data_IF_583575377866
#
_entry.id   IF_583575377866
#
_cell.length_a   1.000
_cell.length_b   1.000
_cell.length_c   1.000
_cell.angle_alpha   90.00
_cell.angle_beta   90.00
_cell.angle_gamma   90.00
#
_symmetry.space_group_name_H-M   'P 1'
#
loop_
_entity.id
_entity.type
_entity.pdbx_description
1 polymer ?
#
# COMPACT_ATOMS: atom_id res chain seq x y z
N UNK A 1 28.90 3.93 -25.07
CA UNK A 1 29.00 4.00 -23.59
C UNK A 1 28.53 4.65 -22.84
N UNK A 2 28.65 5.67 -23.00
CA UNK A 2 27.97 6.72 -22.05
C UNK A 2 26.24 6.50 -22.64
N UNK A 3 25.61 6.19 -23.40
CA UNK A 3 24.22 5.92 -23.35
C UNK A 3 23.80 4.61 -22.70
N UNK A 4 25.09 3.75 -22.29
CA UNK A 4 24.98 2.73 -21.72
C UNK A 4 24.85 3.03 -20.29
N UNK A 5 25.74 3.79 -19.59
CA UNK A 5 25.73 4.39 -18.12
C UNK A 5 24.78 5.04 -17.99
N UNK A 6 24.51 6.17 -18.80
CA UNK A 6 22.88 6.86 -18.49
C UNK A 6 21.49 5.88 -18.11
N UNK A 7 21.59 4.94 -19.06
CA UNK A 7 20.68 3.72 -18.48
C UNK A 7 20.90 3.23 -17.63
N UNK A 8 21.88 3.07 -17.23
CA UNK A 8 22.15 2.11 -16.19
C UNK A 8 21.74 2.96 -14.38
N UNK A 9 22.59 3.94 -14.69
CA UNK A 9 22.84 4.85 -13.76
C UNK A 9 20.82 5.78 -13.20
N UNK A 10 20.10 5.35 -14.78
CA UNK A 10 18.63 5.79 -14.69
C UNK A 10 17.63 4.62 -14.09
N UNK A 11 17.97 3.75 -14.60
CA UNK A 11 17.98 2.14 -13.85
C UNK A 11 18.22 2.03 -11.87
N UNK A 12 19.63 2.71 -11.88
CA UNK A 12 19.84 2.75 -10.76
C UNK A 12 19.43 3.41 -9.16
N UNK A 13 18.79 4.88 -10.08
CA UNK A 13 18.18 5.90 -8.95
C UNK A 13 16.39 5.64 -9.07
N UNK A 14 16.07 4.46 -9.76
CA UNK A 14 14.62 3.98 -10.07
C UNK A 14 14.90 2.64 -9.15
N UNK A 15 15.83 1.56 -8.42
CA UNK A 15 16.08 0.36 -8.57
C UNK A 15 15.86 0.32 -7.02
N UNK A 16 15.66 1.55 -5.76
CA UNK A 16 15.52 1.20 -4.62
C UNK A 16 14.06 1.86 -4.10
N UNK A 17 13.63 2.38 -4.97
CA UNK A 17 12.23 3.19 -4.28
C UNK A 17 10.95 2.13 -4.55
N UNK A 18 10.67 1.02 -5.59
CA UNK A 18 9.91 0.44 -5.41
C UNK A 18 9.06 -0.26 -4.77
N UNK A 19 8.00 -0.54 -4.47
CA UNK A 19 7.51 -2.09 -3.39
C UNK A 19 6.76 -2.62 -4.61
N UNK A 20 6.22 -3.65 -3.77
CA UNK A 20 5.41 -4.66 -4.50
C UNK A 20 4.66 -4.63 -3.33
N UNK A 21 2.82 -5.03 -2.76
CA UNK A 21 2.26 -5.27 -2.05
C UNK A 21 1.07 -5.96 -2.37
N UNK A 22 0.86 -7.19 -1.60
CA UNK A 22 -0.40 -8.07 -1.52
C UNK A 22 -0.76 -8.32 -0.06
N UNK A 23 -2.33 -8.57 -0.43
CA UNK A 23 -2.69 -8.53 0.91
C UNK A 23 -4.00 -8.99 0.93
N UNK A 24 -4.73 -9.25 2.02
CA UNK A 24 -6.22 -9.69 2.33
C UNK A 24 -7.21 -8.28 3.24
N UNK A 25 -8.07 -8.28 2.83
CA UNK A 25 -8.72 -6.95 3.61
C UNK A 25 -10.17 -8.15 4.41
N UNK A 26 -10.54 -7.79 5.32
CA UNK A 26 -11.96 -8.19 5.77
C UNK A 26 -12.72 -7.44 6.37
N UNK A 27 -13.38 -6.63 5.57
CA UNK A 27 -14.33 -6.17 5.83
C UNK A 27 -15.33 -5.94 7.46
N UNK A 28 -15.41 -5.06 7.86
CA UNK A 28 -16.19 -5.02 9.04
C UNK A 28 -17.38 -5.39 9.10
N UNK A 29 -18.10 -5.69 7.91
CA UNK A 29 -19.82 -5.40 7.52
C UNK A 29 -19.65 -7.02 7.55
N UNK A 30 -21.16 -7.72 8.20
CA UNK A 30 -20.49 -9.02 8.62
C UNK A 30 -21.55 -9.95 7.29
N UNK A 31 -21.60 -9.25 6.22
CA UNK A 31 -22.00 -9.93 4.88
C UNK A 31 -20.75 -9.67 4.00
N UNK A 32 -19.37 -8.52 4.22
CA UNK A 32 -18.89 -8.47 2.96
C UNK A 32 -17.65 -9.62 2.86
N UNK A 33 -17.27 -10.09 2.09
CA UNK A 33 -16.12 -10.74 1.62
C UNK A 33 -14.84 -10.58 2.07
N UNK A 34 -13.93 -11.22 2.27
CA UNK A 34 -12.47 -11.61 2.35
C UNK A 34 -12.27 -11.01 0.87
N UNK A 35 -11.45 -9.91 1.03
CA UNK A 35 -11.04 -9.13 -0.31
C UNK A 35 -9.60 -9.49 -0.55
N UNK A 36 -8.83 -9.90 -1.65
CA UNK A 36 -7.58 -10.23 -1.83
C UNK A 36 -7.19 -8.51 -3.06
N UNK A 37 -5.83 -8.25 -1.84
CA UNK A 37 -5.38 -6.98 -3.00
C UNK A 37 -3.64 -7.19 -3.19
N UNK A 38 -3.64 -6.44 -4.21
CA UNK A 38 -2.54 -6.22 -5.44
C UNK A 38 -2.43 -4.73 -4.96
N UNK A 39 -0.88 -4.48 -5.26
CA UNK A 39 -0.32 -2.67 -5.38
C UNK A 39 1.15 -2.98 -5.08
N UNK A 40 1.40 -1.44 -5.56
CA UNK A 40 2.41 -1.31 -5.62
C UNK A 40 2.70 0.25 -4.47
N UNK A 41 4.01 0.63 -4.30
CA UNK A 41 4.42 1.84 -3.62
C UNK A 41 5.71 1.91 -4.32
N UNK A 42 5.69 3.83 -4.15
CA UNK A 42 6.89 4.17 -4.60
C UNK A 42 7.50 5.35 -3.49
N UNK A 43 8.60 5.43 -3.23
CA UNK A 43 9.03 5.95 -2.29
C UNK A 43 9.61 7.60 -2.88
N UNK A 44 8.61 8.42 -1.90
CA UNK A 44 8.99 10.07 -2.63
C UNK A 44 10.19 10.33 -1.58
N UNK A 45 10.00 10.25 -0.76
CA UNK A 45 11.40 10.69 0.52
C UNK A 45 11.92 9.73 1.17
N UNK A 46 12.63 8.99 0.95
CA UNK A 46 13.63 8.66 1.53
C UNK A 46 14.22 9.32 3.06
N UNK A 47 13.56 8.77 4.09
CA UNK A 47 13.95 9.52 5.45
C UNK A 47 14.05 8.13 6.35
N UNK A 48 15.24 7.77 7.15
CA UNK A 48 14.94 6.53 7.77
C UNK A 48 13.66 6.41 9.29
N UNK A 49 13.68 7.74 8.87
CA UNK A 49 12.99 7.71 10.62
C UNK A 49 10.94 7.97 9.96
N UNK A 50 11.18 8.39 8.59
CA UNK A 50 9.85 8.96 7.97
C UNK A 50 9.90 9.13 6.48
N UNK A 51 10.05 7.48 6.59
CA UNK A 51 9.70 7.57 4.37
C UNK A 51 8.41 7.99 4.28
N UNK A 52 8.06 8.76 2.82
CA UNK A 52 7.08 9.16 2.57
C UNK A 52 6.67 8.36 1.38
N UNK A 53 5.70 7.37 1.01
CA UNK A 53 5.57 6.81 0.01
C UNK A 53 4.02 7.46 -0.88
N UNK A 54 3.81 6.89 -2.15
CA UNK A 54 2.93 6.79 -3.21
C UNK A 54 2.17 5.31 -3.19
N UNK A 55 1.12 4.95 -2.53
CA UNK A 55 0.85 3.66 -2.96
C UNK A 55 -0.75 3.68 -3.49
N UNK A 56 -0.84 2.68 -4.67
CA UNK A 56 -2.28 2.44 -5.21
C UNK A 56 -2.09 0.68 -4.77
N UNK A 57 -3.44 0.43 -4.64
CA UNK A 57 -4.03 -0.94 -4.38
C UNK A 57 -5.44 -1.07 -5.29
N UNK A 58 -5.45 -2.52 -5.60
CA UNK A 58 -6.76 -3.25 -6.49
C UNK A 58 -7.21 -4.47 -5.58
N UNK A 59 -8.04 -4.03 -5.26
CA UNK A 59 -9.04 -5.27 -4.01
C UNK A 59 -9.78 -5.76 -4.72
N UNK A 60 -10.07 -6.76 -5.16
CA UNK A 60 -11.05 -7.50 -5.46
C UNK A 60 -11.78 -9.01 -4.70
N UNK A 61 -13.13 -9.01 -4.76
CA UNK A 61 -13.71 -10.05 -4.11
C UNK A 61 -15.02 -10.36 -4.95
N UNK A 62 -15.34 -11.39 -5.89
CA UNK A 62 -16.54 -11.72 -6.91
C UNK A 62 -17.06 -10.39 -7.91
N UNK A 63 -17.75 -9.26 -7.57
CA UNK A 63 -18.37 -8.56 -8.31
C UNK A 63 -17.89 -7.56 -7.53
N UNK A 64 -17.47 -7.30 -6.26
CA UNK A 64 -17.19 -5.37 -5.76
C UNK A 64 -15.54 -5.43 -6.11
N UNK A 65 -15.25 -4.67 -6.85
CA UNK A 65 -13.97 -4.54 -6.97
C UNK A 65 -13.53 -2.47 -5.97
N UNK A 66 -12.28 -2.07 -5.72
CA UNK A 66 -11.68 -1.27 -4.99
C UNK A 66 -10.22 -0.67 -5.75
N UNK A 67 -10.15 0.46 -5.81
CA UNK A 67 -9.16 0.73 -6.15
C UNK A 67 -8.85 2.01 -5.74
N UNK A 68 -7.76 1.99 -4.60
CA UNK A 68 -7.15 3.05 -3.75
C UNK A 68 -5.96 3.23 -3.98
N UNK A 69 -5.53 4.82 -4.35
CA UNK A 69 -4.40 5.43 -4.18
C UNK A 69 -3.96 6.55 -3.40
N UNK A 70 -2.85 6.79 -3.43
CA UNK A 70 -2.70 8.25 -2.31
C UNK A 70 -1.46 8.08 -1.69
N UNK A 71 -0.99 9.09 -0.66
CA UNK A 71 -0.14 9.10 0.07
C UNK A 71 0.18 8.17 1.37
N UNK A 72 1.13 7.38 1.79
CA UNK A 72 1.34 6.58 3.14
C UNK A 72 2.66 7.33 3.51
N UNK A 73 2.55 7.78 4.72
CA UNK A 73 3.31 8.11 5.69
C UNK A 73 3.61 7.06 6.28
N UNK A 74 4.78 6.53 6.73
CA UNK A 74 5.37 5.84 7.62
C UNK A 74 6.44 6.70 8.64
N UNK A 75 6.42 5.97 9.89
CA UNK A 75 7.29 6.34 11.02
C UNK A 75 8.19 5.00 11.58
N UNK A 76 9.29 5.47 11.88
CA UNK A 76 9.78 4.10 12.01
C UNK A 76 9.82 4.41 14.09
N UNK A 77 9.51 3.74 14.89
CA UNK A 77 9.60 3.25 15.67
C UNK A 77 11.37 2.63 16.24
N UNK A 78 11.61 1.76 15.48
CA UNK A 78 13.07 0.97 15.46
C UNK A 78 13.28 0.77 13.50
N UNK A 79 14.63 0.46 13.52
CA UNK A 79 14.67 -0.44 12.25
C UNK A 79 13.43 -1.76 11.39
N UNK A 80 12.82 -2.34 12.27
CA UNK A 80 11.95 -3.14 11.91
C UNK A 80 10.76 -2.68 11.71
N UNK A 81 10.31 -2.02 13.25
CA UNK A 81 8.92 -1.34 13.17
C UNK A 81 8.30 0.45 13.00
N UNK A 82 7.90 0.33 11.93
CA UNK A 82 6.98 1.40 11.43
C UNK A 82 5.46 1.21 11.68
N UNK A 83 4.75 3.07 12.43
CA UNK A 83 3.66 2.86 11.89
C UNK A 83 3.12 3.77 10.84
N UNK A 84 2.27 3.12 10.02
CA UNK A 84 1.58 3.39 8.73
C UNK A 84 0.47 4.52 9.09
N UNK A 85 0.35 5.65 8.08
CA UNK A 85 -0.70 6.39 8.38
C UNK A 85 -0.79 6.89 6.64
N UNK A 86 -2.26 6.30 6.09
CA UNK A 86 -2.49 6.73 4.66
C UNK A 86 -4.28 7.43 4.30
N UNK A 87 -4.30 8.39 3.53
CA UNK A 87 -5.14 9.04 2.97
C UNK A 87 -5.81 8.97 1.73
N UNK A 88 -6.29 7.92 1.04
CA UNK A 88 -6.29 7.21 0.05
C UNK A 88 -7.53 7.61 -0.45
N UNK A 89 -7.72 8.24 -1.90
CA UNK A 89 -8.54 8.07 -2.96
C UNK A 89 -9.54 6.72 -3.33
N UNK A 90 -10.67 6.37 -2.55
CA UNK A 90 -11.01 4.91 -3.04
C UNK A 90 -11.84 5.04 -3.85
N UNK A 91 -11.81 4.06 -4.78
CA UNK A 91 -13.51 4.21 -5.44
C UNK A 91 -13.24 2.86 -5.88
N UNK A 92 -14.61 2.42 -5.14
CA UNK A 92 -15.75 1.13 -5.25
C UNK A 92 -16.35 1.12 -6.44
N UNK A 93 -16.51 -0.15 -6.94
CA UNK A 93 -17.58 0.02 -8.32
C UNK A 93 -18.35 -1.98 -7.48
N UNK A 94 -19.27 -2.09 -7.47
CA UNK A 94 -20.31 -3.06 -7.55
C UNK A 94 -21.76 -3.42 -7.83
N UNK A 95 -21.49 -4.54 -8.81
CA UNK A 95 -23.03 -4.61 -9.61
C UNK A 95 -23.44 -3.55 -10.87
N UNK A 96 -22.27 -2.75 -11.19
CA UNK A 96 -22.24 -1.27 -12.01
C UNK A 96 -22.44 -0.06 -11.21
N UNK A 97 -22.65 -0.15 -9.79
CA UNK A 97 -22.40 1.20 -9.42
C UNK A 97 -21.21 1.44 -8.98
N UNK A 98 -20.71 2.67 -9.07
CA UNK A 98 -19.95 3.37 -8.26
C UNK A 98 -19.51 4.36 -7.67
N UNK A 99 -18.96 4.13 -6.14
CA UNK A 99 -19.10 5.36 -5.52
C UNK A 99 -16.99 5.81 -5.35
N UNK A 100 -16.86 7.23 -4.75
CA UNK A 100 -16.01 7.49 -4.51
C UNK A 100 -15.69 8.08 -3.44
N UNK A 101 -14.59 7.64 -2.20
CA UNK A 101 -14.82 8.48 -0.99
C UNK A 101 -12.92 8.99 -0.51
N UNK A 102 -12.61 9.20 0.60
CA UNK A 102 -10.91 9.84 1.00
C UNK A 102 -11.16 8.24 1.93
N UNK A 103 -10.68 7.12 2.01
CA UNK A 103 -10.47 6.02 2.74
C UNK A 103 -8.69 6.61 3.61
N UNK A 104 -9.43 6.14 4.94
CA UNK A 104 -8.37 6.49 6.11
C UNK A 104 -7.70 5.18 6.45
N UNK A 105 -6.37 5.01 6.08
CA UNK A 105 -5.97 3.62 6.89
C UNK A 105 -4.75 3.72 7.25
N UNK A 106 -5.02 2.93 8.82
CA UNK A 106 -3.87 3.42 9.89
C UNK A 106 -3.18 1.82 10.22
N UNK A 107 -2.25 1.97 10.94
CA UNK A 107 -1.32 0.39 11.55
C UNK A 107 -0.10 0.21 11.52
N UNK A 108 0.29 -0.21 11.51
CA UNK A 108 1.59 -1.03 11.49
C UNK A 108 2.68 -2.01 10.39
N UNK A 109 3.81 -1.96 10.14
CA UNK A 109 4.35 -2.67 9.71
C UNK A 109 6.07 -3.05 9.89
N UNK A 110 6.20 -4.37 10.05
CA UNK A 110 7.07 -4.95 10.54
C UNK A 110 8.08 -5.45 9.26
N UNK A 111 9.09 -4.89 8.86
CA UNK A 111 10.64 -5.24 8.20
C UNK A 111 10.81 -6.48 8.57
N UNK A 112 10.73 -7.28 7.97
CA UNK A 112 11.75 -8.64 8.68
C UNK A 112 13.00 -8.68 7.83
N UNK A 113 13.38 -7.78 6.80
CA UNK A 113 14.53 -7.54 6.12
C UNK A 113 14.09 -6.34 5.26
N UNK A 114 15.39 -6.23 4.70
CA UNK A 114 15.47 -5.10 3.74
C UNK A 114 14.63 -4.69 2.14
N UNK A 115 14.26 -6.46 2.13
CA UNK A 115 13.36 -6.56 0.90
C UNK A 115 12.05 -7.16 1.31
N UNK A 116 11.98 -7.64 2.36
CA UNK A 116 10.00 -8.07 2.66
C UNK A 116 9.74 -7.41 4.12
N UNK A 117 8.54 -7.07 4.25
CA UNK A 117 7.78 -6.81 5.10
C UNK A 117 6.30 -7.11 5.05
N UNK A 118 6.03 -7.51 6.56
CA UNK A 118 4.38 -7.69 7.13
C UNK A 118 3.85 -6.49 6.94
N UNK A 119 2.33 -6.36 6.91
CA UNK A 119 1.89 -4.77 7.46
C UNK A 119 0.20 -5.60 8.44
N UNK A 120 0.01 -5.09 9.30
CA UNK A 120 -0.99 -5.21 10.10
C UNK A 120 -1.58 -3.82 10.03
N UNK A 121 -2.77 -3.59 9.49
CA UNK A 121 -3.44 -1.98 8.99
C UNK A 121 -5.07 -2.44 9.06
N UNK A 122 -5.73 -1.13 9.57
CA UNK A 122 -7.16 -1.24 9.69
C UNK A 122 -7.45 0.41 8.66
N UNK A 123 -8.75 0.00 8.14
CA UNK A 123 -9.62 1.48 7.42
C UNK A 123 -10.46 1.62 8.45
N UNK A 124 -9.80 3.44 8.99
CA UNK A 124 -10.78 3.88 9.78
C UNK A 124 -11.85 4.49 8.97
N UNK A 125 -11.99 4.79 7.69
CA UNK A 125 -13.28 5.09 6.73
C UNK A 125 -12.71 5.11 5.61
N UNK A 126 -13.55 5.23 4.61
CA UNK A 126 -13.55 4.77 3.06
C UNK A 126 -14.79 3.94 2.45
N UNK A 127 -14.94 3.47 1.62
CA UNK A 127 -15.53 2.42 1.14
C UNK A 127 -15.44 0.96 1.93
N UNK A 128 -14.63 0.22 2.02
CA UNK A 128 -13.89 -0.50 2.90
C UNK A 128 -13.29 0.02 4.01
N UNK A 129 -13.85 -0.50 5.15
CA UNK A 129 -13.56 -0.48 6.40
C UNK A 129 -13.12 -2.04 7.17
N UNK A 130 -12.21 -2.00 8.03
CA UNK A 130 -11.98 -3.75 8.86
C UNK A 130 -10.06 -3.52 8.46
N UNK A 131 -10.17 -4.60 9.12
CA UNK A 131 -8.54 -4.92 9.76
C UNK A 131 -7.85 -5.49 7.91
N UNK A 132 -6.52 -5.68 7.68
CA UNK A 132 -5.61 -5.74 6.27
C UNK A 132 -4.67 -6.33 6.79
N UNK A 133 -4.30 -7.62 6.70
CA UNK A 133 -3.07 -8.00 6.70
C UNK A 133 -2.20 -7.87 5.01
N UNK A 134 -0.70 -7.64 5.16
CA UNK A 134 -0.40 -7.45 3.92
C UNK A 134 1.22 -8.22 4.10
N UNK A 135 1.46 -8.15 2.69
CA UNK A 135 3.37 -8.44 2.62
C UNK A 135 3.57 -7.33 1.67
N UNK A 136 4.73 -7.05 2.14
CA UNK A 136 4.94 -6.13 1.16
C UNK A 136 6.75 -6.23 0.65
N UNK A 137 6.99 -6.14 -0.24
CA UNK A 137 8.93 -6.58 -1.05
C UNK A 137 9.01 -5.50 -1.58
N UNK A 138 10.42 -4.82 -1.10
CA UNK A 138 10.76 -3.83 -1.66
C UNK A 138 12.18 -4.44 -2.73
N UNK A 139 11.57 -4.04 -4.10
CA UNK A 139 12.64 -4.26 -5.41
C UNK A 139 13.88 -3.77 -5.55
#
# INVERSE_FOLDING_TARGET
MFRLISLMFLVSVFYSQFSLRAGMIFPSEEHAKNLVSFGGGYTLLENEKMPLNIIAEYSFADELTVIEFGPNLMFGLNEHIFLQASALYSRESSHGISHSDIAVIVGAAYELNHHLGIELLYGINGDIKGPRIGLSFRL
#
